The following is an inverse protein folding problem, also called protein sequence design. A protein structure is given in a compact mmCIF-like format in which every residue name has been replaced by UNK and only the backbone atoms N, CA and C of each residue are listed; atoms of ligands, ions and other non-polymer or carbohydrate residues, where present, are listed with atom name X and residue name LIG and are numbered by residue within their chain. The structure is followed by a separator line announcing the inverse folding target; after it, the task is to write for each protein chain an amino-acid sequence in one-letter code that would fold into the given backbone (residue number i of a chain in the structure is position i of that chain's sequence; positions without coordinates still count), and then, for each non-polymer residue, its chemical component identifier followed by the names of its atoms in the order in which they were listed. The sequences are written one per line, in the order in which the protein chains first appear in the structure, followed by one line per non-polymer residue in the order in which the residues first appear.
data_IF_107152346394
#
_entry.id   IF_107152346394
#
_cell.length_a   1.000
_cell.length_b   1.000
_cell.length_c   1.000
_cell.angle_alpha   90.00
_cell.angle_beta   90.00
_cell.angle_gamma   90.00
#
_symmetry.space_group_name_H-M   'P 1'
#
loop_
_entity.id
_entity.type
_entity.pdbx_description
1 polymer ?
#
# COMPACT_ATOMS: atom_id res chain seq x y z
N UNK A 1 3.09 -26.21 -18.04
CA UNK A 1 2.27 -26.39 -17.26
C UNK A 1 2.45 -26.04 -15.52
N UNK A 2 3.52 -26.74 -15.13
CA UNK A 2 4.40 -26.00 -13.92
C UNK A 2 5.94 -24.95 -14.35
N UNK A 3 6.20 -25.15 -15.18
CA UNK A 3 6.69 -24.15 -15.38
C UNK A 3 5.94 -22.56 -15.71
N UNK A 4 5.09 -22.48 -16.67
CA UNK A 4 3.85 -21.39 -16.47
C UNK A 4 3.69 -21.30 -15.52
N UNK A 5 2.77 -21.65 -14.52
CA UNK A 5 2.55 -20.90 -13.17
C UNK A 5 3.64 -20.72 -12.19
N UNK A 6 4.79 -20.67 -12.31
CA UNK A 6 6.18 -20.87 -11.74
C UNK A 6 6.45 -18.55 -12.09
N UNK A 7 6.25 -18.73 -13.31
CA UNK A 7 6.06 -17.44 -14.13
C UNK A 7 5.26 -16.50 -13.79
N UNK A 8 4.14 -16.85 -13.33
CA UNK A 8 3.25 -15.88 -13.48
C UNK A 8 2.65 -15.09 -11.60
N UNK A 9 3.92 -15.81 -10.77
CA UNK A 9 3.60 -15.96 -9.03
C UNK A 9 4.34 -13.97 -9.19
N UNK A 10 5.34 -14.01 -9.68
CA UNK A 10 6.40 -13.06 -9.38
C UNK A 10 5.79 -11.64 -10.20
N UNK A 11 5.01 -11.89 -11.35
CA UNK A 11 4.27 -10.88 -11.81
C UNK A 11 3.17 -10.44 -11.32
N UNK A 12 2.07 -11.54 -10.62
CA UNK A 12 1.00 -11.05 -9.57
C UNK A 12 1.44 -10.19 -8.58
N UNK A 13 2.83 -10.56 -7.61
CA UNK A 13 2.85 -10.12 -6.61
C UNK A 13 3.33 -8.34 -6.72
N UNK A 14 4.02 -8.11 -8.30
CA UNK A 14 3.93 -6.62 -8.72
C UNK A 14 2.77 -6.32 -8.71
N UNK A 15 2.10 -6.66 -9.82
CA UNK A 15 0.70 -6.53 -9.57
C UNK A 15 0.13 -5.43 -8.64
N UNK A 16 -0.02 -6.67 -7.92
CA UNK A 16 -0.75 -6.58 -6.25
C UNK A 16 -0.08 -5.53 -5.70
N UNK A 17 1.30 -5.27 -5.12
CA UNK A 17 2.06 -4.05 -4.88
C UNK A 17 1.68 -2.71 -5.60
N UNK A 18 1.51 -2.87 -7.02
CA UNK A 18 1.25 -1.49 -7.47
C UNK A 18 0.14 -0.88 -7.14
N UNK A 19 -1.21 -2.03 -6.85
CA UNK A 19 -2.21 -1.34 -6.91
C UNK A 19 -2.24 -0.79 -4.92
N UNK A 20 -1.88 -1.61 -4.35
CA UNK A 20 -2.13 -1.21 -2.55
C UNK A 20 -1.21 -0.15 -2.54
N UNK A 21 -0.11 0.35 -3.04
CA UNK A 21 0.63 1.68 -3.45
C UNK A 21 -0.40 2.72 -3.66
N UNK A 22 -1.06 2.46 -5.04
CA UNK A 22 -2.02 3.56 -5.49
C UNK A 22 -3.21 3.82 -4.64
N UNK A 23 -3.65 2.17 -4.28
CA UNK A 23 -4.97 2.74 -2.91
C UNK A 23 -4.39 3.31 -1.77
N UNK A 24 -3.27 3.30 -0.65
CA UNK A 24 -2.67 3.68 -0.46
C UNK A 24 -2.38 5.13 -0.36
N UNK A 25 -1.85 5.89 -1.31
CA UNK A 25 -1.49 7.06 -1.29
C UNK A 25 -3.14 7.83 -1.82
N UNK A 26 -4.20 7.24 -2.45
CA UNK A 26 -5.23 7.44 -2.19
C UNK A 26 -5.48 7.93 -1.09
N UNK A 27 -5.84 7.10 -0.07
CA UNK A 27 -6.25 7.16 1.10
C UNK A 27 -5.32 8.07 2.09
N UNK A 28 -4.29 8.20 1.98
CA UNK A 28 -3.58 9.45 2.25
C UNK A 28 -3.76 11.01 1.80
N UNK A 29 -3.57 10.69 0.59
CA UNK A 29 -4.31 12.23 -0.08
C UNK A 29 -5.81 13.16 0.53
N UNK A 30 -6.81 11.74 0.33
CA UNK A 30 -7.79 11.83 0.99
C UNK A 30 -8.19 12.27 1.76
N UNK A 31 -7.55 11.42 3.19
CA UNK A 31 -7.74 11.84 4.23
C UNK A 31 -6.49 12.89 5.44
N UNK A 32 -6.54 13.79 4.36
CA UNK A 32 -5.43 15.14 5.21
C UNK A 32 -5.71 15.47 6.23
N UNK A 33 -5.23 14.95 7.31
CA UNK A 33 -5.47 15.34 8.66
C UNK A 33 -4.66 16.18 9.37
N UNK A 34 -3.66 16.60 8.33
CA UNK A 34 -2.77 18.05 8.96
C UNK A 34 -3.61 18.99 8.81
N UNK A 35 -4.67 19.09 8.35
CA UNK A 35 -5.67 20.48 8.09
C UNK A 35 -6.26 20.71 9.48
N UNK A 36 -6.48 19.70 9.85
CA UNK A 36 -7.64 19.67 11.65
C UNK A 36 -6.84 20.04 13.03
N UNK A 37 -7.58 21.04 13.69
CA UNK A 37 -7.14 21.01 15.00
C UNK A 37 -7.25 19.36 15.85
N UNK A 38 -6.08 19.48 16.45
CA UNK A 38 -5.50 18.51 17.52
C UNK A 38 -6.88 17.48 18.43
N UNK A 39 -7.64 18.65 18.76
CA UNK A 39 -8.62 18.25 19.81
C UNK A 39 -9.47 18.10 19.27
N UNK A 40 -10.02 18.14 18.02
CA UNK A 40 -11.43 17.22 17.15
C UNK A 40 -11.24 15.61 17.34
N UNK A 41 -12.07 15.87 17.53
CA UNK A 41 -12.56 13.77 17.23
C UNK A 41 -12.48 13.29 15.56
N UNK A 42 -12.71 14.54 14.86
CA UNK A 42 -12.32 14.05 13.51
C UNK A 42 -11.28 14.50 13.05
N UNK A 43 -9.78 14.77 13.46
CA UNK A 43 -8.47 14.78 13.99
C UNK A 43 -8.44 13.26 13.38
N UNK A 44 -8.95 12.13 14.91
CA UNK A 44 -8.57 11.24 15.47
C UNK A 44 -8.93 9.90 14.06
N UNK A 45 -9.87 10.33 13.86
CA UNK A 45 -10.91 9.46 12.87
C UNK A 45 -9.99 9.61 11.42
N UNK A 46 -9.32 10.86 11.06
CA UNK A 46 -8.81 10.92 9.42
C UNK A 46 -7.48 10.47 9.78
N UNK A 47 -6.74 10.56 11.10
CA UNK A 47 -5.09 9.98 11.16
C UNK A 47 -5.72 8.74 11.33
N UNK A 48 -6.08 7.75 11.90
CA UNK A 48 -6.59 6.34 11.76
C UNK A 48 -6.97 5.87 10.94
N UNK A 49 -7.13 6.54 9.56
CA UNK A 49 -7.39 6.46 8.05
C UNK A 49 -6.26 6.83 7.23
N UNK A 50 -5.81 7.70 8.03
CA UNK A 50 -4.39 8.01 7.17
C UNK A 50 -2.89 7.03 7.53
N UNK A 51 -2.94 6.40 8.22
CA UNK A 51 -2.42 5.32 8.88
C UNK A 51 -2.88 4.23 8.68
N UNK A 52 -4.23 3.90 8.17
CA UNK A 52 -3.85 2.66 7.03
C UNK A 52 -4.00 2.62 5.64
N UNK A 53 -3.91 3.93 5.31
CA UNK A 53 -3.57 3.98 3.78
C UNK A 53 -1.96 4.26 3.88
N UNK A 54 -1.16 4.02 4.93
CA UNK A 54 0.73 4.44 4.77
C UNK A 54 0.46 3.09 4.94
N UNK A 55 0.06 2.16 5.90
CA UNK A 55 -0.11 0.56 5.39
C UNK A 55 -0.29 -0.04 4.42
N UNK A 56 -1.20 0.34 3.87
CA UNK A 56 -1.06 0.29 2.49
C UNK A 56 0.31 0.00 1.49
N UNK A 57 0.54 1.49 1.73
CA UNK A 57 2.07 1.70 1.13
C UNK A 57 3.06 0.70 1.32
N UNK A 58 3.24 0.21 2.57
CA UNK A 58 4.17 -0.33 2.81
C UNK A 58 4.05 -1.82 2.51
N UNK A 59 2.89 -2.12 2.82
CA UNK A 59 2.53 -3.66 2.19
C UNK A 59 2.74 -3.57 0.81
N UNK A 60 2.88 -2.73 -0.27
CA UNK A 60 2.90 -2.75 -1.26
C UNK A 60 3.99 -2.68 -1.44
N UNK A 61 5.22 -1.72 -0.93
CA UNK A 61 6.86 -1.37 -1.41
C UNK A 61 7.23 -2.72 -1.53
N UNK A 62 6.73 -3.85 0.51
CA UNK A 62 7.49 -5.11 0.58
C UNK A 62 6.79 -6.44 -0.40
N UNK A 63 6.11 -6.01 -1.32
CA UNK A 63 5.64 -6.84 -2.49
C UNK A 63 6.93 -6.78 -3.91
N UNK A 64 7.18 -5.24 -4.10
CA UNK A 64 8.38 -4.77 -4.77
C UNK A 64 9.13 -5.51 -4.65
N UNK A 65 9.73 -5.45 -3.08
CA UNK A 65 11.18 -5.70 -2.46
C UNK A 65 11.29 -7.56 -2.75
N UNK A 66 10.12 -7.89 -2.43
CA UNK A 66 10.14 -9.59 -2.07
C UNK A 66 10.12 -9.91 -4.08
N UNK A 67 9.46 -9.02 -4.93
CA UNK A 67 9.71 -9.28 -6.62
C UNK A 67 11.30 -9.11 -6.69
N UNK A 68 11.72 -8.29 -6.40
CA UNK A 68 13.23 -8.11 -6.57
C UNK A 68 14.67 -8.83 -6.15
N UNK A 69 14.50 -9.37 -4.56
CA UNK A 69 14.90 -10.67 -4.36
C UNK A 69 14.36 -11.88 -5.01
N UNK A 70 13.11 -11.96 -5.30
CA UNK A 70 13.22 -13.19 -6.27
C UNK A 70 13.76 -13.02 -7.49
N UNK A 71 14.53 -12.04 -8.40
CA UNK A 71 15.09 -11.82 -9.63
C UNK A 71 16.61 -12.15 -9.22
N UNK A 72 17.26 -11.99 -8.59
CA UNK A 72 18.73 -12.40 -8.28
C UNK A 72 18.97 -13.35 -7.70
#
# INVERSE_FOLDING_TARGET
MKEDIFSIYPILKLITGMFCCLVGVVICLKNKFYKLDTDDMIFTAKLKIFLSGLLFIMTGMFGFVSYFFDLF
#
